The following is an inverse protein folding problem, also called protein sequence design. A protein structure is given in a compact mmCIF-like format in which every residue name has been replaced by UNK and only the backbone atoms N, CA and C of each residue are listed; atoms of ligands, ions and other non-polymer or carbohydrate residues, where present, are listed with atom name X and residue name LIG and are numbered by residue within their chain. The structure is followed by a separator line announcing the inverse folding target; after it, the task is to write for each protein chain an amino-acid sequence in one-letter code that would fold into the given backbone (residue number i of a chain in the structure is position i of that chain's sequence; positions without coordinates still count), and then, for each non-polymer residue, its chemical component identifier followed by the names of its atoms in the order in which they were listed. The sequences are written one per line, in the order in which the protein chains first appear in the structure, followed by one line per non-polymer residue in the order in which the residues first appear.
data_IF_756089385284
#
_entry.id   IF_756089385284
#
_cell.length_a   1.000
_cell.length_b   1.000
_cell.length_c   1.000
_cell.angle_alpha   90.00
_cell.angle_beta   90.00
_cell.angle_gamma   90.00
#
_symmetry.space_group_name_H-M   'P 1'
#
loop_
_entity.id
_entity.type
_entity.pdbx_description
1 polymer ?
#
# COMPACT_ATOMS: atom_id res chain seq x y z
N UNK A 1 -18.26 -5.15 -1.24
CA UNK A 1 -17.89 -4.87 -3.13
C UNK A 1 -16.61 -4.90 -3.25
N UNK A 2 -15.49 -6.03 -3.87
CA UNK A 2 -14.51 -6.42 -4.20
C UNK A 2 -13.97 -5.08 -4.99
N UNK A 3 -12.22 -4.47 -4.15
CA UNK A 3 -11.42 -3.94 -5.05
C UNK A 3 -10.47 -4.41 -5.75
N UNK A 4 -9.85 -4.59 -6.72
CA UNK A 4 -8.98 -4.64 -7.49
C UNK A 4 -7.73 -3.52 -7.50
N UNK A 5 -6.65 -4.21 -6.32
CA UNK A 5 -5.83 -3.53 -6.39
C UNK A 5 -4.32 -3.97 -7.79
N UNK A 6 -3.88 -3.14 -7.80
CA UNK A 6 -3.13 -3.62 -9.26
C UNK A 6 -1.88 -2.42 -9.17
N UNK A 7 -0.66 -3.25 -8.60
CA UNK A 7 0.74 -2.56 -8.21
C UNK A 7 1.81 -2.88 -9.49
N UNK A 8 2.62 -1.67 -9.98
CA UNK A 8 3.43 -1.76 -11.02
C UNK A 8 4.43 -0.92 -10.49
N UNK A 9 5.92 -1.55 -10.59
CA UNK A 9 6.98 -0.57 -10.19
C UNK A 9 7.08 -0.09 -11.54
N UNK A 10 7.34 1.40 -10.99
CA UNK A 10 7.90 2.65 -11.41
C UNK A 10 9.53 2.91 -11.83
N UNK A 11 10.26 2.84 -11.49
CA UNK A 11 11.44 2.95 -10.72
C UNK A 11 11.66 3.93 -9.58
N UNK A 12 13.06 4.05 -9.66
CA UNK A 12 13.46 4.75 -8.05
C UNK A 12 12.77 4.75 -7.00
N UNK A 13 12.47 3.61 -6.84
CA UNK A 13 11.77 3.06 -5.47
C UNK A 13 10.61 3.41 -5.24
N UNK A 14 9.76 3.19 -6.76
CA UNK A 14 8.38 3.79 -6.80
C UNK A 14 7.10 2.86 -7.31
N UNK A 15 6.42 2.64 -6.95
CA UNK A 15 5.47 1.89 -7.16
C UNK A 15 3.80 2.86 -7.49
N UNK A 16 3.38 2.74 -8.77
CA UNK A 16 2.21 2.96 -9.36
C UNK A 16 1.05 1.70 -8.84
N UNK A 17 0.20 2.41 -8.28
CA UNK A 17 -1.33 1.48 -7.53
C UNK A 17 -2.34 1.99 -8.25
N UNK A 18 -3.41 1.08 -8.95
CA UNK A 18 -4.45 1.25 -9.04
C UNK A 18 -5.47 0.68 -8.44
N UNK A 19 -6.55 1.35 -7.76
CA UNK A 19 -7.86 1.13 -6.74
C UNK A 19 -8.47 0.88 -8.13
N UNK A 20 -9.27 -0.34 -8.23
CA UNK A 20 -10.44 -0.32 -9.32
C UNK A 20 -11.27 -0.91 -8.82
N UNK A 21 -12.81 -0.23 -8.45
CA UNK A 21 -14.13 -0.73 -7.90
C UNK A 21 -15.15 -1.03 -9.10
N UNK A 22 -15.14 -1.41 -9.97
CA UNK A 22 -15.93 -1.40 -10.94
C UNK A 22 -16.21 0.21 -11.73
N UNK A 23 -17.33 0.71 -11.12
CA UNK A 23 -17.08 1.87 -11.78
C UNK A 23 -16.59 3.24 -11.45
N UNK A 24 -15.65 3.15 -10.67
CA UNK A 24 -14.60 4.02 -10.10
C UNK A 24 -13.07 3.93 -9.86
N UNK A 25 -12.39 4.30 -10.33
CA UNK A 25 -10.92 4.13 -9.81
C UNK A 25 -10.01 5.29 -9.74
N UNK A 26 -9.19 4.82 -8.42
CA UNK A 26 -8.06 5.61 -8.33
C UNK A 26 -6.42 5.48 -8.67
N UNK A 27 -5.92 5.67 -8.63
CA UNK A 27 -4.30 5.47 -8.85
C UNK A 27 -3.71 6.69 -7.58
N UNK A 28 -2.33 5.52 -7.79
CA UNK A 28 -1.60 6.37 -6.34
C UNK A 28 -0.04 6.18 -6.95
N UNK A 29 0.76 7.19 -6.17
CA UNK A 29 2.08 6.53 -6.13
C UNK A 29 2.48 6.44 -5.20
N UNK A 30 3.36 5.18 -5.16
CA UNK A 30 3.59 5.21 -3.11
C UNK A 30 5.38 4.65 -3.57
N UNK A 31 5.98 5.84 -2.49
CA UNK A 31 7.60 5.15 -2.51
C UNK A 31 7.84 4.33 -1.50
N UNK A 32 8.80 3.24 -1.76
CA UNK A 32 9.12 2.42 -0.71
C UNK A 32 10.74 2.19 -0.66
N UNK A 33 11.40 2.81 0.29
CA UNK A 33 12.58 2.89 0.52
C UNK A 33 13.23 1.51 0.79
N UNK A 34 14.57 1.29 0.76
CA UNK A 34 15.15 0.17 1.36
C UNK A 34 14.63 -0.20 2.85
N UNK A 35 15.05 1.23 3.28
CA UNK A 35 14.68 0.98 4.88
C UNK A 35 13.06 0.60 4.91
N UNK A 36 12.36 1.08 4.31
CA UNK A 36 11.02 0.89 4.84
C UNK A 36 10.62 -1.04 4.05
N UNK A 37 11.40 -1.26 3.24
CA UNK A 37 11.42 -2.46 2.90
C UNK A 37 11.72 -3.41 3.81
N UNK A 38 12.87 -3.36 4.48
CA UNK A 38 13.20 -3.96 5.42
C UNK A 38 12.58 -4.45 6.42
N UNK A 39 12.14 -3.34 7.03
CA UNK A 39 10.91 -3.06 8.35
C UNK A 39 10.11 -3.79 8.19
N UNK A 40 8.96 -3.48 6.95
CA UNK A 40 7.86 -4.11 7.16
C UNK A 40 7.39 -5.07 6.07
N UNK A 41 8.41 -5.55 4.92
CA UNK A 41 8.16 -6.20 3.78
C UNK A 41 8.35 -7.92 4.45
N UNK A 42 9.24 -8.43 5.79
CA UNK A 42 9.53 -9.60 5.72
C UNK A 42 10.40 -10.02 4.58
N UNK A 43 9.67 -11.55 4.24
CA UNK A 43 9.94 -12.39 3.01
C UNK A 43 8.92 -11.92 2.00
N UNK A 44 7.91 -10.78 1.90
CA UNK A 44 7.42 -11.02 1.01
C UNK A 44 7.91 -9.59 -0.13
N UNK A 45 7.78 -9.96 -1.40
CA UNK A 45 8.28 -8.25 -2.45
C UNK A 45 7.57 -7.41 -1.95
N UNK A 46 8.22 -6.28 -2.98
CA UNK A 46 8.10 -5.51 -2.54
C UNK A 46 6.86 -5.13 -3.26
N UNK A 47 6.29 -6.15 -3.82
CA UNK A 47 5.03 -5.61 -5.21
C UNK A 47 3.78 -6.34 -3.89
N UNK A 48 3.80 -7.11 -3.26
CA UNK A 48 3.19 -8.07 -2.53
C UNK A 48 3.27 -6.89 -0.89
N UNK A 49 4.22 -6.32 -0.31
CA UNK A 49 4.17 -5.21 0.49
C UNK A 49 3.23 -4.14 0.20
N UNK A 50 3.39 -3.59 -0.75
CA UNK A 50 2.45 -2.47 -1.46
C UNK A 50 1.02 -2.70 -1.62
N UNK A 51 0.44 -3.95 -2.48
CA UNK A 51 -0.60 -4.72 -2.45
C UNK A 51 -1.43 -4.65 -1.17
N UNK A 52 -0.78 -5.61 -0.16
CA UNK A 52 -1.35 -5.62 1.80
C UNK A 52 -1.20 -4.38 1.84
N UNK A 53 -0.63 -3.32 1.95
CA UNK A 53 -0.55 -1.60 2.09
C UNK A 53 -1.53 -1.44 2.29
N UNK A 54 -2.16 -1.47 0.53
CA UNK A 54 -3.70 -1.01 0.16
C UNK A 54 -4.65 -1.51 0.73
N UNK A 55 -4.71 -3.03 0.82
CA UNK A 55 -5.51 -3.84 1.88
C UNK A 55 -5.93 -3.63 2.71
N UNK A 56 -4.97 -2.97 3.67
CA UNK A 56 -5.43 -2.21 4.99
C UNK A 56 -5.57 -0.74 5.41
N UNK A 57 -5.20 -0.25 3.77
CA UNK A 57 -6.05 1.29 3.81
C UNK A 57 -7.48 1.24 3.80
N UNK A 58 -7.94 0.27 2.60
CA UNK A 58 -9.40 0.46 2.34
C UNK A 58 -9.99 -0.47 3.31
N UNK A 59 -9.62 -0.79 4.18
CA UNK A 59 -10.69 -1.42 5.72
C UNK A 59 -10.43 -0.23 6.61
N UNK A 60 -10.18 1.07 6.35
CA UNK A 60 -9.90 2.13 7.35
C UNK A 60 -10.54 3.54 6.61
N UNK A 61 -10.25 3.62 5.27
CA UNK A 61 -10.81 4.36 4.72
C UNK A 61 -11.35 4.47 2.89
N UNK A 62 -12.30 5.14 2.63
CA UNK A 62 -12.45 4.98 1.03
C UNK A 62 -10.95 5.32 0.38
N UNK A 63 -11.21 4.92 -0.75
CA UNK A 63 -10.15 5.30 -1.89
C UNK A 63 -9.41 6.30 -2.47
N UNK A 64 -10.77 6.96 -2.22
CA UNK A 64 -10.93 8.94 -2.46
C UNK A 64 -10.27 9.46 -1.22
N UNK A 65 -9.65 9.06 0.00
CA UNK A 65 -9.07 9.44 0.96
C UNK A 65 -8.05 9.27 1.50
N UNK A 66 -7.28 8.41 0.05
CA UNK A 66 -5.88 7.43 0.32
C UNK A 66 -5.47 8.82 -0.67
N UNK A 67 -4.03 9.05 0.17
CA UNK A 67 -3.30 10.25 -0.53
C UNK A 67 -2.66 9.88 -1.80
N UNK A 68 -2.61 10.50 -2.91
CA UNK A 68 -1.97 9.97 -4.43
C UNK A 68 -0.68 9.57 -4.38
N UNK A 69 0.01 10.43 -3.24
CA UNK A 69 1.64 10.43 -3.63
C UNK A 69 1.89 10.41 -1.70
N UNK A 70 2.82 9.31 -1.89
CA UNK A 70 3.22 9.05 -0.28
C UNK A 70 4.08 8.31 0.48
N UNK A 71 5.02 7.60 1.10
CA UNK A 71 5.53 6.88 1.44
C UNK A 71 5.06 5.66 2.86
N UNK A 72 5.26 4.56 2.67
CA UNK A 72 4.73 3.65 3.25
C UNK A 72 4.79 3.90 5.30
N UNK A 73 6.21 4.37 5.22
CA UNK A 73 5.91 4.98 6.32
C UNK A 73 4.82 6.40 7.09
N UNK A 74 4.42 6.89 6.09
CA UNK A 74 3.58 7.30 6.04
C UNK A 74 2.02 7.33 6.94
N UNK A 75 1.83 5.97 6.18
CA UNK A 75 0.80 4.98 7.04
C UNK A 75 0.50 4.58 8.29
N UNK A 76 2.26 4.12 9.04
CA UNK A 76 2.64 4.08 10.38
C UNK A 76 2.01 5.50 11.14
N UNK A 77 2.56 6.64 10.36
CA UNK A 77 2.39 8.21 11.47
C UNK A 77 0.45 8.15 11.47
N UNK A 78 -0.17 7.85 11.25
CA UNK A 78 -1.78 7.80 10.87
C UNK A 78 -2.77 6.55 11.96
N UNK A 79 -1.69 5.74 11.03
CA UNK A 79 -2.63 4.42 11.81
C UNK A 79 -1.36 3.46 12.23
N UNK A 80 -0.86 3.66 13.66
CA UNK A 80 0.32 3.59 14.66
C UNK A 80 -0.13 1.28 14.52
N UNK A 81 -1.06 0.85 14.48
CA UNK A 81 -1.47 -0.62 14.35
C UNK A 81 -0.84 -1.37 12.87
N UNK A 82 -0.51 0.04 11.77
CA UNK A 82 0.06 -0.62 10.79
C UNK A 82 1.17 -2.06 10.52
N UNK A 83 1.98 -1.83 11.03
CA UNK A 83 3.06 -3.05 11.26
C UNK A 83 2.77 -3.99 11.71
N UNK A 84 1.79 -4.12 12.68
CA UNK A 84 1.36 -5.72 13.48
C UNK A 84 0.33 -5.81 12.50
N UNK A 85 -0.89 -5.33 12.06
CA UNK A 85 -1.92 -5.51 11.00
C UNK A 85 -1.09 -6.29 9.37
N UNK A 86 -0.35 -5.42 8.95
CA UNK A 86 0.23 -5.52 8.15
C UNK A 86 1.21 -7.31 7.63
N UNK A 87 1.79 -7.64 8.61
CA UNK A 87 2.55 -8.77 9.20
C UNK A 87 1.76 -9.37 9.11
N UNK A 88 0.24 -9.58 9.65
CA UNK A 88 -0.37 -10.93 9.44
C UNK A 88 -1.07 -10.37 8.07
N UNK A 89 -1.78 -9.66 7.25
CA UNK A 89 -1.65 -9.81 5.99
C UNK A 89 -0.48 -10.58 5.14
N UNK A 90 0.87 -10.11 5.55
CA UNK A 90 1.64 -10.88 4.84
C UNK A 90 2.15 -12.27 4.86
N UNK A 91 1.49 -12.93 6.27
CA UNK A 91 2.00 -14.09 6.65
C UNK A 91 1.42 -15.41 5.66
#
# INVERSE_FOLDING_TARGET
MNSKISVKAAGNAKYHVTIDQGSTKSTHEVGVSPLELAKYAGRATAERLVEASFEFLLEREPKESILRTFSLSDIERYFPEYPKQLRQLLS
#
